data_IF_467586771611
#
_entry.id   IF_467586771611
#
_cell.length_a   1.000
_cell.length_b   1.000
_cell.length_c   1.000
_cell.angle_alpha   90.00
_cell.angle_beta   90.00
_cell.angle_gamma   90.00
#
_symmetry.space_group_name_H-M   'P 1'
#
loop_
_entity.id
_entity.type
_entity.pdbx_description
1 polymer ?
#
# COMPACT_ATOMS: atom_id res chain seq x y z
N UNK A 1 5.43 15.91 -9.13
CA UNK A 1 5.87 15.11 -9.33
C UNK A 1 6.82 15.02 -7.99
N UNK A 2 7.28 13.63 -7.80
CA UNK A 2 8.42 13.81 -7.17
C UNK A 2 9.81 13.35 -7.56
N UNK A 3 10.84 13.87 -6.68
CA UNK A 3 12.43 13.97 -7.26
C UNK A 3 12.40 12.05 -7.35
N UNK A 4 13.28 11.88 -8.27
CA UNK A 4 13.88 10.55 -8.94
C UNK A 4 14.88 10.01 -7.70
N UNK A 5 15.70 10.64 -6.86
CA UNK A 5 15.94 10.08 -5.86
C UNK A 5 15.28 9.61 -5.00
N UNK A 6 13.62 10.01 -4.55
CA UNK A 6 13.00 9.33 -3.85
C UNK A 6 12.41 7.94 -4.29
N UNK A 7 11.99 8.30 -5.47
CA UNK A 7 11.61 6.93 -6.33
C UNK A 7 12.89 5.50 -6.17
N UNK A 8 13.81 6.28 -6.83
CA UNK A 8 15.20 5.02 -6.65
C UNK A 8 15.16 4.76 -5.29
N UNK A 9 15.30 5.29 -3.68
CA UNK A 9 15.72 4.95 -2.69
C UNK A 9 14.67 3.91 -2.26
N UNK A 10 13.07 3.83 -3.24
CA UNK A 10 11.94 3.31 -2.62
C UNK A 10 12.12 1.69 -2.89
N UNK A 11 12.68 1.89 -4.28
CA UNK A 11 13.12 0.52 -5.17
C UNK A 11 14.31 -0.23 -4.39
N UNK A 12 15.29 0.63 -4.08
CA UNK A 12 16.39 -0.23 -3.18
C UNK A 12 16.05 -0.58 -1.47
N UNK A 13 15.22 0.26 -1.33
CA UNK A 13 14.25 -0.64 0.08
C UNK A 13 13.68 -1.67 -0.18
N UNK A 14 13.07 -1.57 -1.29
CA UNK A 14 11.86 -3.37 -1.64
C UNK A 14 12.76 -4.27 -1.86
N UNK A 15 13.79 -3.97 -2.49
CA UNK A 15 14.75 -4.90 -3.20
C UNK A 15 15.79 -6.00 -2.05
N UNK A 16 16.23 -4.26 -0.68
CA UNK A 16 16.85 -5.31 0.53
C UNK A 16 15.78 -6.10 1.36
N UNK A 17 14.13 -5.31 1.33
CA UNK A 17 13.12 -6.22 1.92
C UNK A 17 12.53 -7.65 1.70
N UNK A 18 12.88 -7.43 0.67
CA UNK A 18 12.70 -8.72 -0.14
C UNK A 18 13.91 -9.94 -0.16
N UNK A 19 14.86 -9.28 0.30
CA UNK A 19 16.25 -10.04 0.40
C UNK A 19 16.42 -10.37 1.98
N UNK A 20 15.84 -9.78 2.81
CA UNK A 20 16.05 -10.16 4.45
C UNK A 20 14.87 -10.80 4.94
N UNK A 21 13.57 -10.75 3.95
CA UNK A 21 12.68 -11.18 4.47
C UNK A 21 12.17 -12.38 5.25
N UNK A 22 12.65 -13.53 4.63
CA UNK A 22 12.72 -14.69 5.57
C UNK A 22 13.20 -14.79 6.65
N UNK A 23 14.43 -14.36 6.76
CA UNK A 23 15.56 -14.39 8.00
C UNK A 23 14.60 -13.50 8.97
N UNK A 24 13.99 -12.35 8.92
CA UNK A 24 13.28 -11.17 9.31
C UNK A 24 12.30 -11.84 9.82
N UNK A 25 11.55 -12.76 9.27
CA UNK A 25 10.24 -13.15 9.68
C UNK A 25 10.41 -14.43 10.90
N UNK A 26 11.84 -15.66 10.15
CA UNK A 26 12.23 -16.25 11.49
C UNK A 26 12.50 -15.43 12.81
N UNK A 27 13.48 -14.52 12.73
CA UNK A 27 13.68 -13.80 13.63
C UNK A 27 13.03 -13.05 14.69
N UNK A 28 11.69 -12.62 14.12
CA UNK A 28 10.98 -12.26 14.51
C UNK A 28 9.76 -13.19 15.67
N UNK A 29 9.23 -14.02 14.69
CA UNK A 29 8.91 -15.92 15.40
C UNK A 29 9.78 -15.90 16.76
N UNK A 30 10.73 -15.70 16.36
CA UNK A 30 11.45 -16.40 17.50
C UNK A 30 11.61 -15.29 18.92
N UNK A 31 11.96 -14.39 18.09
CA UNK A 31 11.93 -13.29 19.88
C UNK A 31 9.85 -12.95 20.30
N UNK A 32 9.29 -13.39 19.55
CA UNK A 32 7.59 -13.26 20.17
C UNK A 32 7.30 -14.49 20.48
N UNK A 33 7.88 -15.85 20.36
CA UNK A 33 7.56 -16.61 20.73
C UNK A 33 7.37 -17.02 22.64
N UNK A 34 6.48 -16.43 23.09
CA UNK A 34 6.23 -17.46 24.69
C UNK A 34 7.36 -18.53 25.29
N UNK A 35 7.03 -19.50 24.34
CA UNK A 35 7.54 -20.80 24.55
C UNK A 35 8.79 -20.69 24.93
N UNK A 36 9.93 -20.16 23.99
CA UNK A 36 10.98 -20.14 24.15
C UNK A 36 11.91 -19.33 25.58
N UNK A 37 13.05 -19.67 25.51
CA UNK A 37 13.92 -19.02 26.69
C UNK A 37 13.86 -17.28 26.37
N UNK A 38 13.94 -16.64 27.55
CA UNK A 38 14.51 -15.26 27.25
C UNK A 38 15.59 -15.07 26.71
N UNK A 39 16.68 -15.79 27.28
CA UNK A 39 18.34 -15.71 26.18
C UNK A 39 17.81 -16.09 24.98
N UNK A 40 17.16 -17.01 24.53
CA UNK A 40 16.82 -17.28 22.70
C UNK A 40 16.08 -15.43 22.43
N UNK A 41 15.16 -15.55 23.03
CA UNK A 41 14.41 -14.47 22.23
C UNK A 41 15.74 -13.14 22.50
N UNK A 42 16.37 -12.69 23.44
CA UNK A 42 17.07 -11.98 23.92
C UNK A 42 18.22 -11.53 22.63
N UNK A 43 18.49 -13.05 21.51
CA UNK A 43 19.95 -13.26 20.84
C UNK A 43 19.47 -12.58 19.97
N UNK A 44 17.40 -13.52 19.33
CA UNK A 44 17.19 -13.00 18.65
C UNK A 44 16.84 -11.66 18.12
N UNK A 45 16.51 -10.60 19.33
CA UNK A 45 16.57 -9.40 19.34
C UNK A 45 17.47 -8.80 19.29
N UNK A 46 18.78 -9.24 19.47
CA UNK A 46 19.85 -8.46 18.93
C UNK A 46 20.84 -8.58 17.66
N UNK A 47 20.37 -9.95 17.19
CA UNK A 47 20.23 -10.43 15.42
C UNK A 47 19.47 -9.32 14.72
N UNK A 48 18.07 -9.09 15.06
CA UNK A 48 17.44 -8.55 14.44
C UNK A 48 17.86 -7.15 14.31
N UNK A 49 18.35 -6.38 15.24
CA UNK A 49 19.05 -4.98 15.34
C UNK A 49 20.29 -4.76 14.29
N UNK A 50 20.93 -6.11 14.22
CA UNK A 50 22.37 -6.32 13.08
C UNK A 50 21.80 -5.92 11.72
N UNK A 51 20.09 -6.17 11.40
CA UNK A 51 19.64 -6.02 10.02
C UNK A 51 19.82 -4.62 9.59
N UNK A 52 20.27 -4.70 8.16
CA UNK A 52 20.14 -3.34 7.65
C UNK A 52 18.91 -2.41 8.16
N UNK A 53 18.89 -1.36 8.25
CA UNK A 53 17.52 -1.17 8.63
C UNK A 53 16.86 -0.43 7.29
N UNK A 54 17.47 -0.30 6.48
CA UNK A 54 16.30 -0.52 5.09
C UNK A 54 16.14 -1.88 4.34
N UNK A 55 16.03 -3.01 5.39
CA UNK A 55 15.60 -4.49 5.37
C UNK A 55 14.39 -4.24 6.19
N UNK A 56 13.81 -3.15 6.72
CA UNK A 56 12.47 -3.38 7.48
C UNK A 56 11.45 -3.26 6.79
N UNK A 57 10.55 -3.61 6.84
CA UNK A 57 8.97 -3.57 5.48
C UNK A 57 8.21 -2.16 6.48
N UNK A 58 8.43 -1.84 7.84
CA UNK A 58 7.99 -0.88 8.01
C UNK A 58 8.49 0.70 7.46
N UNK A 59 9.46 0.54 7.00
CA UNK A 59 10.17 1.51 6.19
C UNK A 59 9.44 1.67 4.35
N UNK A 60 8.77 0.70 4.10
CA UNK A 60 8.26 0.93 2.64
C UNK A 60 7.21 1.90 2.64
N UNK A 61 6.75 2.62 2.12
CA UNK A 61 5.30 3.18 1.74
C UNK A 61 5.09 3.20 0.26
N UNK A 62 3.70 3.10 0.35
CA UNK A 62 3.38 2.79 -1.25
C UNK A 62 2.99 4.35 -1.83
N UNK A 63 3.83 4.21 -2.74
CA UNK A 63 3.67 5.45 -3.89
C UNK A 63 2.61 5.62 -4.98
N UNK A 64 2.37 6.75 -5.57
CA UNK A 64 2.02 6.85 -6.99
C UNK A 64 2.60 6.51 -8.19
N UNK A 65 2.56 5.24 -8.71
CA UNK A 65 3.06 4.48 -10.38
C UNK A 65 3.42 5.81 -11.01
N UNK A 66 2.57 6.10 -11.33
CA UNK A 66 2.50 7.40 -12.11
C UNK A 66 3.51 9.01 -11.66
N UNK A 67 2.89 9.47 -10.74
CA UNK A 67 3.70 10.80 -10.14
C UNK A 67 5.12 10.30 -8.88
N UNK A 68 5.31 9.35 -8.24
CA UNK A 68 5.97 8.48 -7.30
C UNK A 68 5.52 9.60 -5.70
N UNK A 69 4.61 10.30 -6.13
CA UNK A 69 3.70 10.69 -5.02
C UNK A 69 3.55 9.67 -3.52
N UNK A 70 4.12 10.19 -2.39
CA UNK A 70 3.50 8.88 -0.85
C UNK A 70 2.94 9.04 -0.08
N UNK A 71 1.88 9.98 -0.59
CA UNK A 71 0.08 10.59 0.02
C UNK A 71 -0.81 10.19 -0.53
N UNK A 72 -1.77 10.04 -0.09
CA UNK A 72 -2.90 10.06 -0.86
C UNK A 72 -3.23 9.14 -2.08
N UNK A 73 -2.51 7.81 -1.37
CA UNK A 73 -2.25 6.71 -2.89
C UNK A 73 -3.63 6.11 -2.35
N UNK A 74 -4.18 5.18 -3.56
CA UNK A 74 -5.44 4.44 -3.36
C UNK A 74 -4.34 2.97 -3.54
N UNK A 75 -4.55 2.04 -2.65
CA UNK A 75 -3.59 0.40 -2.67
C UNK A 75 -4.41 0.10 -3.95
N UNK A 76 -5.90 -0.37 -4.09
CA UNK A 76 -6.84 -1.16 -5.39
C UNK A 76 -6.07 -0.68 -6.69
N UNK A 77 -5.72 0.87 -7.06
CA UNK A 77 -5.43 1.62 -8.40
C UNK A 77 -3.92 2.36 -8.36
N UNK A 78 -2.71 1.79 -7.25
CA UNK A 78 -1.43 2.25 -7.09
C UNK A 78 -1.28 3.93 -7.41
N UNK A 79 -2.61 4.09 -7.60
CA UNK A 79 -2.15 6.03 -8.49
C UNK A 79 -2.68 6.96 -6.89
N UNK A 80 -2.05 8.00 -7.33
CA UNK A 80 -2.74 9.08 -6.53
C UNK A 80 -4.16 9.92 -6.58
N UNK A 81 -4.97 10.32 -5.21
CA UNK A 81 -6.09 10.88 -5.47
C UNK A 81 -6.21 11.66 -6.64
N UNK A 82 -5.37 12.71 -7.38
CA UNK A 82 -5.52 13.78 -8.18
C UNK A 82 -5.59 12.56 -9.53
N UNK A 83 -4.73 11.71 -10.19
CA UNK A 83 -4.38 10.88 -11.14
C UNK A 83 -5.45 9.82 -11.10
N UNK A 84 -5.91 9.07 -9.71
CA UNK A 84 -7.27 8.67 -9.84
C UNK A 84 -8.47 9.29 -10.42
N UNK A 85 -8.61 10.83 -10.18
CA UNK A 85 -9.49 11.80 -10.65
C UNK A 85 -9.60 11.69 -12.09
N UNK A 86 -8.09 12.51 -12.30
CA UNK A 86 -8.16 12.62 -14.12
C UNK A 86 -8.64 11.50 -14.91
N UNK A 87 -8.08 10.03 -14.26
CA UNK A 87 -8.20 8.80 -15.10
C UNK A 87 -9.89 8.66 -15.07
N UNK A 88 -10.12 8.95 -13.99
CA UNK A 88 -11.57 8.44 -14.36
C UNK A 88 -12.59 9.42 -14.65
N UNK A 89 -12.31 11.00 -14.32
CA UNK A 89 -13.30 12.34 -15.73
C UNK A 89 -12.99 11.51 -17.23
N UNK A 90 -11.69 10.80 -18.07
CA UNK A 90 -11.23 10.54 -18.70
C UNK A 90 -12.24 9.33 -19.22
N UNK A 91 -12.66 8.88 -18.40
CA UNK A 91 -13.34 7.18 -18.47
C UNK A 91 -12.17 6.44 -18.45
N UNK A 92 -11.13 5.96 -18.39
CA UNK A 92 -9.80 5.06 -18.16
C UNK A 92 -9.84 4.13 -17.51
N UNK A 93 -10.71 4.28 -15.79
CA UNK A 93 -10.87 3.60 -15.41
C UNK A 93 -12.31 2.96 -15.13
N UNK A 94 -12.30 1.26 -15.48
CA UNK A 94 -13.74 0.87 -15.77
C UNK A 94 -14.40 1.05 -14.42
N UNK A 95 -16.24 1.01 -14.24
CA UNK A 95 -16.62 0.88 -13.24
C UNK A 95 -16.60 2.21 -12.01
N UNK A 96 -15.59 2.60 -12.77
CA UNK A 96 -15.71 4.15 -11.52
C UNK A 96 -15.98 5.26 -12.35
N UNK A 97 -17.13 5.78 -11.93
CA UNK A 97 -18.25 6.84 -11.97
C UNK A 97 -18.10 7.89 -11.11
N UNK A 98 -18.50 9.06 -11.52
CA UNK A 98 -18.62 10.31 -10.62
C UNK A 98 -19.48 10.19 -10.03
N UNK A 99 -19.65 10.12 -8.35
CA UNK A 99 -21.25 10.58 -7.54
C UNK A 99 -21.32 11.78 -7.55
N UNK A 100 -22.25 11.74 -8.40
CA UNK A 100 -23.37 13.76 -8.16
C UNK A 100 -24.29 13.46 -7.50
N UNK A 101 -24.50 14.21 -5.82
CA UNK A 101 -25.54 14.13 -5.55
C UNK A 101 -26.31 15.19 -5.36
N UNK A 102 -25.95 16.02 -6.11
CA UNK A 102 -26.69 17.72 -6.82
C UNK A 102 -27.64 17.57 -7.59
N UNK A 103 -27.48 16.07 -8.67
CA UNK A 103 -28.91 16.18 -9.55
C UNK A 103 -29.83 15.15 -9.19
N UNK A 104 -30.83 14.66 -8.77
CA UNK A 104 -31.64 13.76 -8.51
C UNK A 104 -32.84 14.28 -9.25
N UNK A 105 -32.77 13.90 -10.62
CA UNK A 105 -34.39 14.46 -11.48
C UNK A 105 -35.71 13.41 -10.65
N UNK A 106 -36.71 14.00 -10.15
CA UNK A 106 -37.69 13.49 -9.20
C UNK A 106 -38.49 12.47 -10.43
N UNK A 107 -37.84 12.54 -11.66
CA UNK A 107 -38.91 11.11 -12.60
C UNK A 107 -38.16 9.70 -12.28
N UNK A 108 -36.63 9.77 -11.59
CA UNK A 108 -35.85 8.42 -11.80
C UNK A 108 -36.61 7.88 -10.09
N UNK A 109 -37.72 7.45 -9.64
CA UNK A 109 -38.22 6.26 -9.05
C UNK A 109 -38.63 5.39 -9.61
N UNK A 110 -37.58 4.74 -10.36
CA UNK A 110 -37.57 3.45 -10.34
C UNK A 110 -36.02 2.80 -10.64
N UNK A 111 -35.30 1.79 -10.45
CA UNK A 111 -34.63 0.91 -10.17
C UNK A 111 -33.33 0.88 -10.06
N UNK A 112 -32.80 0.71 -9.15
CA UNK A 112 -31.11 0.47 -9.24
C UNK A 112 -30.37 1.75 -8.45
N UNK A 113 -29.78 1.53 -7.40
CA UNK A 113 -29.30 2.21 -6.33
C UNK A 113 -27.90 1.36 -7.20
N UNK A 114 -27.21 1.84 -7.83
CA UNK A 114 -25.98 1.05 -7.93
C UNK A 114 -24.75 1.75 -7.20
N UNK A 115 -24.61 1.30 -5.98
CA UNK A 115 -23.50 1.33 -5.29
C UNK A 115 -22.71 0.56 -5.65
N UNK A 116 -21.38 1.36 -5.94
CA UNK A 116 -20.66 0.64 -6.80
C UNK A 116 -19.69 -0.14 -5.88
N UNK A 117 -20.38 -1.05 -5.65
CA UNK A 117 -20.11 -2.92 -5.19
C UNK A 117 -18.65 -2.94 -6.40
N UNK A 118 -17.58 -3.05 -5.59
CA UNK A 118 -17.07 -3.87 -6.07
C UNK A 118 -16.56 -5.47 -6.23
N UNK A 119 -17.54 -5.38 -7.51
CA UNK A 119 -17.70 -7.68 -7.68
C UNK A 119 -16.15 -7.97 -7.51
N UNK A 120 -15.65 -9.02 -7.13
CA UNK A 120 -14.71 -9.54 -7.36
C UNK A 120 -14.96 -10.58 -7.76
N UNK A 121 -14.64 -10.79 -8.85
CA UNK A 121 -13.88 -11.94 -9.80
C UNK A 121 -12.65 -12.28 -9.79
#
# INVERSE_FOLDING_TARGET
MAKQSHIQRQDKREKLVAKYAKKYAELKATANDAKRSDEERYVARLELQKLPRNAYPTRLRNRCELTGRPRGTFRMFGLGRSKIRDLAFKGDIPGVVKASWWYRPSSARAGTSRRVCYEHE
#
